data_IF_310605992467
#
_entry.id   IF_310605992467
#
_cell.length_a   1.000
_cell.length_b   1.000
_cell.length_c   1.000
_cell.angle_alpha   90.00
_cell.angle_beta   90.00
_cell.angle_gamma   90.00
#
_symmetry.space_group_name_H-M   'P 1'
#
loop_
_entity.id
_entity.type
_entity.pdbx_description
1 polymer ?
#
# COMPACT_ATOMS: atom_id res chain seq x y z
N UNK A 1 26.49 -1.62 -39.41
CA UNK A 1 25.00 -1.72 -39.98
C UNK A 1 24.75 -3.25 -39.48
N UNK A 2 24.12 -3.24 -38.19
CA UNK A 2 23.42 -4.22 -38.19
C UNK A 2 21.63 -4.07 -38.08
N UNK A 3 21.15 -5.54 -37.76
CA UNK A 3 19.49 -5.17 -38.49
C UNK A 3 18.81 -5.37 -37.39
N UNK A 4 17.79 -4.59 -37.57
CA UNK A 4 16.49 -4.66 -36.38
C UNK A 4 15.97 -5.81 -36.67
N UNK A 5 15.73 -6.18 -35.06
CA UNK A 5 14.85 -7.45 -34.45
C UNK A 5 14.09 -7.22 -33.84
N UNK A 6 12.75 -7.76 -34.20
CA UNK A 6 11.08 -7.10 -33.63
C UNK A 6 10.91 -7.24 -32.40
N UNK A 7 10.21 -6.04 -31.94
CA UNK A 7 9.42 -5.82 -30.49
C UNK A 7 8.41 -6.40 -30.93
N UNK A 8 8.09 -7.78 -29.56
CA UNK A 8 7.02 -8.52 -30.09
C UNK A 8 6.21 -7.57 -29.11
N UNK A 9 4.61 -7.12 -29.75
CA UNK A 9 4.01 -6.44 -29.10
C UNK A 9 3.23 -7.67 -27.43
N UNK A 10 3.40 -7.91 -26.56
CA UNK A 10 2.57 -7.92 -25.36
C UNK A 10 1.49 -7.04 -24.49
N UNK A 11 -0.03 -7.68 -25.21
CA UNK A 11 -0.83 -7.26 -25.23
C UNK A 11 -0.99 -7.59 -23.65
N UNK A 12 -2.15 -6.33 -22.96
CA UNK A 12 -2.23 -6.60 -21.42
C UNK A 12 -3.74 -7.06 -21.41
N UNK A 13 -3.60 -8.63 -21.86
CA UNK A 13 -5.30 -8.69 -21.54
C UNK A 13 -5.10 -10.37 -20.65
N UNK A 14 -4.95 -10.22 -19.88
CA UNK A 14 -4.36 -11.48 -18.53
C UNK A 14 -4.29 -11.76 -17.45
N UNK A 15 -4.79 -10.12 -16.45
CA UNK A 15 -5.12 -10.25 -14.91
C UNK A 15 -6.48 -10.07 -14.88
N UNK A 16 -7.28 -10.49 -15.01
CA UNK A 16 -8.46 -10.35 -14.06
C UNK A 16 -8.92 -11.45 -12.79
N UNK A 17 -8.63 -10.33 -11.78
CA UNK A 17 -8.26 -11.19 -10.15
C UNK A 17 -9.30 -11.94 -10.31
N UNK A 18 -9.88 -13.31 -9.50
CA UNK A 18 -10.82 -14.48 -9.24
C UNK A 18 -11.91 -13.65 -8.24
N UNK A 19 -12.98 -13.05 -9.00
CA UNK A 19 -14.05 -12.86 -8.19
C UNK A 19 -14.82 -11.20 -8.96
N UNK A 20 -14.47 -10.89 -9.94
CA UNK A 20 -14.86 -9.74 -10.68
C UNK A 20 -15.99 -10.64 -11.95
N UNK A 21 -17.37 -10.30 -11.46
CA UNK A 21 -18.29 -10.59 -12.56
C UNK A 21 -18.00 -10.00 -13.61
N UNK A 22 -17.72 -11.53 -14.38
CA UNK A 22 -17.42 -11.01 -15.97
C UNK A 22 -18.37 -9.65 -16.54
N UNK A 23 -17.42 -8.83 -18.02
CA UNK A 23 -18.30 -7.80 -18.37
C UNK A 23 -19.64 -8.72 -19.20
N UNK A 24 -19.36 -9.61 -19.60
CA UNK A 24 -20.47 -10.45 -20.14
C UNK A 24 -22.21 -10.75 -18.86
N UNK A 25 -21.32 -10.91 -17.70
CA UNK A 25 -22.55 -10.95 -16.34
C UNK A 25 -22.97 -9.51 -16.02
N UNK A 26 -22.22 -8.80 -15.75
CA UNK A 26 -22.99 -7.27 -15.91
C UNK A 26 -23.75 -7.05 -16.85
N UNK A 27 -23.48 -7.25 -17.90
CA UNK A 27 -24.41 -6.93 -19.50
C UNK A 27 -25.67 -7.72 -19.30
N UNK A 28 -25.69 -8.98 -18.86
CA UNK A 28 -27.20 -9.66 -18.94
C UNK A 28 -28.00 -9.48 -17.55
N UNK A 29 -27.10 -8.94 -16.07
CA UNK A 29 -27.61 -9.28 -15.05
C UNK A 29 -28.41 -7.80 -15.41
N UNK A 30 -28.06 -6.58 -16.21
CA UNK A 30 -28.58 -5.53 -16.69
C UNK A 30 -29.98 -5.54 -17.60
N UNK A 31 -30.14 -6.63 -18.62
CA UNK A 31 -30.77 -6.91 -19.90
C UNK A 31 -32.34 -7.52 -18.57
N UNK A 32 -31.57 -8.46 -17.41
CA UNK A 32 -32.68 -9.19 -17.01
C UNK A 32 -33.34 -7.97 -16.09
N UNK A 33 -33.08 -7.25 -15.49
CA UNK A 33 -33.88 -6.15 -14.95
C UNK A 33 -34.73 -5.05 -15.83
N UNK A 34 -34.10 -5.01 -17.23
CA UNK A 34 -34.99 -4.33 -18.30
C UNK A 34 -36.51 -4.73 -18.49
N UNK A 35 -36.51 -6.48 -17.93
CA UNK A 35 -37.30 -7.05 -18.23
C UNK A 35 -38.33 -7.48 -17.39
N UNK A 36 -39.34 -6.68 -16.35
CA UNK A 36 -40.11 -6.20 -15.45
C UNK A 36 -41.21 -7.76 -16.14
N UNK A 37 -41.78 -8.21 -14.72
CA UNK A 37 -43.19 -9.07 -14.79
C UNK A 37 -42.65 -10.63 -14.33
N UNK A 38 -43.18 -11.18 -13.38
CA UNK A 38 -44.33 -11.03 -12.69
C UNK A 38 -44.35 -11.96 -11.63
N UNK A 39 -44.47 -11.79 -9.99
CA UNK A 39 -44.88 -12.72 -9.68
C UNK A 39 -46.01 -12.57 -8.42
N UNK A 40 -46.94 -12.89 -8.37
CA UNK A 40 -48.78 -12.89 -7.68
C UNK A 40 -48.63 -12.44 -6.51
N UNK A 41 -49.49 -11.99 -5.56
CA UNK A 41 -49.36 -11.19 -4.36
C UNK A 41 -49.88 -12.24 -2.85
N UNK A 42 -48.96 -12.16 -1.68
CA UNK A 42 -49.65 -12.44 -0.68
C UNK A 42 -49.69 -11.52 0.21
N UNK A 43 -50.66 -11.05 1.63
CA UNK A 43 -50.99 -9.96 1.80
C UNK A 43 -50.06 -9.43 3.00
N UNK A 44 -49.92 -7.97 2.20
CA UNK A 44 -49.86 -6.60 3.16
C UNK A 44 -48.73 -6.33 4.29
N UNK A 45 -47.46 -5.98 4.03
CA UNK A 45 -46.96 -5.28 4.70
C UNK A 45 -46.75 -3.08 4.02
N UNK A 46 -47.39 -2.34 4.43
CA UNK A 46 -47.10 -1.12 4.32
C UNK A 46 -46.14 -0.11 3.14
N UNK A 47 -46.72 0.61 1.74
CA UNK A 47 -45.10 0.85 0.98
C UNK A 47 -44.60 1.58 1.80
N UNK A 48 -43.42 1.03 1.62
CA UNK A 48 -41.94 1.54 1.96
C UNK A 48 -41.76 2.33 0.15
N UNK A 49 -41.83 3.84 0.18
CA UNK A 49 -41.45 4.67 -0.69
C UNK A 49 -40.25 4.16 -1.74
N UNK A 50 -40.54 3.82 -2.58
CA UNK A 50 -39.81 3.32 -3.73
C UNK A 50 -38.33 4.17 -4.11
N UNK A 51 -37.61 4.18 -3.40
CA UNK A 51 -36.30 4.86 -3.91
C UNK A 51 -36.07 5.65 -5.52
N UNK A 52 -36.02 6.33 -5.97
CA UNK A 52 -36.15 6.76 -7.10
C UNK A 52 -34.73 6.48 -7.60
N UNK A 53 -35.20 4.95 -9.11
CA UNK A 53 -34.10 4.67 -9.42
C UNK A 53 -32.82 5.48 -10.14
N UNK A 54 -32.64 7.05 -10.47
CA UNK A 54 -32.21 7.93 -10.62
C UNK A 54 -31.02 8.56 -9.66
N UNK A 55 -31.29 7.98 -8.07
CA UNK A 55 -30.18 8.12 -7.29
C UNK A 55 -29.31 7.26 -6.71
N UNK A 56 -30.03 6.17 -7.58
CA UNK A 56 -28.83 4.95 -7.02
C UNK A 56 -27.65 5.21 -8.12
N UNK A 57 -28.28 4.96 -9.45
CA UNK A 57 -27.53 5.02 -10.91
C UNK A 57 -26.48 6.01 -10.75
N UNK A 58 -26.46 7.15 -10.08
CA UNK A 58 -25.91 8.36 -9.49
C UNK A 58 -25.05 8.12 -8.70
N UNK A 59 -25.31 7.84 -7.70
CA UNK A 59 -24.37 7.28 -6.69
C UNK A 59 -23.37 6.07 -7.44
N UNK A 60 -23.72 5.12 -7.98
CA UNK A 60 -22.87 3.75 -8.95
C UNK A 60 -21.87 4.72 -9.43
N UNK A 61 -22.60 5.62 -10.40
CA UNK A 61 -21.83 6.00 -11.58
C UNK A 61 -20.59 7.27 -10.66
N UNK A 62 -20.71 7.47 -9.68
CA UNK A 62 -19.65 8.37 -8.50
C UNK A 62 -19.20 7.66 -7.93
N UNK A 63 -19.16 6.59 -7.74
CA UNK A 63 -18.15 5.38 -7.21
C UNK A 63 -17.42 5.02 -8.34
N UNK A 64 -17.63 4.32 -9.31
CA UNK A 64 -17.19 3.92 -10.29
C UNK A 64 -16.22 4.87 -11.24
N UNK A 65 -16.57 6.42 -11.22
CA UNK A 65 -15.31 7.47 -11.56
C UNK A 65 -14.33 7.79 -10.83
N UNK A 66 -14.93 7.85 -8.99
CA UNK A 66 -14.17 7.68 -7.90
C UNK A 66 -12.57 6.45 -8.25
N UNK A 67 -13.10 5.54 -8.13
CA UNK A 67 -12.47 4.43 -8.13
C UNK A 67 -11.67 4.20 -9.62
N UNK A 68 -12.06 5.03 -11.14
CA UNK A 68 -11.16 5.01 -12.13
C UNK A 68 -10.42 6.60 -11.95
N UNK A 69 -10.67 7.34 -10.71
CA UNK A 69 -9.44 8.11 -10.57
C UNK A 69 -8.94 7.85 -10.06
N UNK A 70 -8.93 7.27 -9.07
CA UNK A 70 -7.98 6.81 -7.82
C UNK A 70 -6.90 5.76 -8.72
N UNK A 71 -8.07 4.45 -9.76
CA UNK A 71 -6.72 3.66 -10.45
C UNK A 71 -5.97 4.30 -11.13
N UNK A 72 -6.20 5.93 -11.55
CA UNK A 72 -5.44 6.46 -13.07
C UNK A 72 -4.81 7.15 -11.89
N UNK A 73 -4.69 7.04 -10.79
CA UNK A 73 -3.83 8.43 -9.49
C UNK A 73 -2.30 7.00 -9.28
N UNK A 74 -2.93 5.58 -9.20
CA UNK A 74 -2.28 5.07 -8.75
C UNK A 74 -1.42 4.32 -9.76
N UNK A 75 -2.20 4.23 -11.47
CA UNK A 75 -1.05 4.19 -12.24
C UNK A 75 -0.28 5.20 -12.82
N UNK A 76 -0.97 6.82 -12.47
CA UNK A 76 0.24 7.94 -12.50
C UNK A 76 1.40 8.18 -11.73
N UNK A 77 1.18 7.87 -10.81
CA UNK A 77 2.28 7.36 -9.47
C UNK A 77 3.33 6.23 -9.76
N UNK A 78 2.57 5.42 -10.28
CA UNK A 78 3.56 4.13 -10.40
C UNK A 78 3.96 4.12 -12.30
N UNK A 79 3.23 5.02 -13.38
CA UNK A 79 3.64 5.51 -14.09
C UNK A 79 4.80 6.43 -14.39
N UNK A 80 4.83 7.04 -13.52
CA UNK A 80 5.94 8.11 -14.00
C UNK A 80 7.66 7.73 -13.46
N UNK A 81 7.97 6.65 -12.98
CA UNK A 81 9.27 6.20 -13.07
C UNK A 81 9.41 5.09 -13.10
N UNK A 82 9.98 4.13 -14.30
CA UNK A 82 10.80 3.06 -14.52
C UNK A 82 11.84 2.99 -13.73
N UNK A 83 11.94 3.47 -12.35
CA UNK A 83 12.36 2.76 -11.94
C UNK A 83 12.09 2.35 -10.48
N UNK A 84 12.51 1.25 -9.60
CA UNK A 84 11.95 1.02 -8.21
C UNK A 84 12.00 2.20 -7.32
N UNK A 85 10.48 2.23 -6.89
CA UNK A 85 10.15 3.18 -5.68
C UNK A 85 10.85 3.10 -3.92
N UNK A 86 10.75 3.98 -3.19
CA UNK A 86 11.48 3.76 -2.07
C UNK A 86 10.45 2.47 -1.07
N UNK A 87 10.51 1.82 -0.29
CA UNK A 87 9.95 1.17 0.22
C UNK A 87 10.06 1.03 1.82
N UNK A 88 9.09 0.93 2.42
CA UNK A 88 8.94 0.30 4.03
C UNK A 88 8.64 -1.09 4.11
N UNK A 89 9.46 -1.49 5.30
CA UNK A 89 9.27 -2.87 5.40
C UNK A 89 9.52 -2.62 7.19
N UNK A 90 8.08 -3.37 7.53
CA UNK A 90 8.83 -3.67 9.24
C UNK A 90 8.09 -4.97 9.63
N UNK A 91 9.47 -5.43 10.38
CA UNK A 91 9.65 -6.88 10.79
C UNK A 91 8.97 -7.04 12.14
N UNK A 92 8.09 -7.65 12.25
CA UNK A 92 7.22 -8.41 12.85
C UNK A 92 6.86 -7.17 13.85
N UNK A 93 5.97 -6.11 13.36
CA UNK A 93 5.39 -5.30 14.41
C UNK A 93 4.85 -5.80 15.73
N UNK A 94 4.76 -5.52 17.17
CA UNK A 94 4.09 -5.35 18.31
C UNK A 94 2.94 -5.08 18.33
N UNK A 95 2.70 -3.60 17.49
CA UNK A 95 2.08 -3.02 18.35
C UNK A 95 0.85 -2.39 17.26
N UNK A 96 0.36 -2.26 16.53
CA UNK A 96 -1.24 -1.93 15.72
C UNK A 96 -1.46 -0.66 15.68
N UNK A 97 -1.22 0.20 16.59
CA UNK A 97 -1.53 1.61 16.50
C UNK A 97 -0.20 2.10 15.17
N UNK A 98 0.81 1.82 15.57
CA UNK A 98 2.22 2.01 15.37
C UNK A 98 1.91 1.41 13.44
N UNK A 99 1.32 0.11 13.10
CA UNK A 99 1.35 -0.23 11.90
C UNK A 99 0.21 0.70 11.23
N UNK A 100 -0.79 0.82 11.58
CA UNK A 100 -2.33 1.67 11.12
C UNK A 100 -1.42 3.05 11.03
N UNK A 101 -0.07 3.89 11.82
CA UNK A 101 -0.41 5.28 11.56
C UNK A 101 0.73 4.96 10.26
N UNK A 102 2.10 4.00 10.40
CA UNK A 102 2.67 3.77 8.76
C UNK A 102 2.15 3.47 7.50
N UNK A 103 1.21 2.60 8.09
CA UNK A 103 0.08 2.24 6.42
C UNK A 103 -0.79 3.70 5.74
N UNK A 104 -1.06 4.24 6.94
CA UNK A 104 -1.75 5.36 6.65
C UNK A 104 -0.36 7.15 6.11
N UNK A 105 0.63 6.89 6.62
CA UNK A 105 1.56 7.53 6.27
C UNK A 105 2.20 6.98 4.82
N UNK A 106 2.56 5.92 4.25
CA UNK A 106 2.58 5.18 2.88
C UNK A 106 1.87 5.51 2.30
N UNK A 107 0.29 5.31 2.57
CA UNK A 107 -0.54 6.01 1.38
C UNK A 107 -0.17 7.38 1.25
N UNK A 108 -0.32 7.87 2.44
CA UNK A 108 -0.15 9.84 1.86
C UNK A 108 0.88 10.18 0.97
N UNK A 109 1.93 9.49 0.92
CA UNK A 109 3.33 9.29 0.48
C UNK A 109 3.58 8.56 -0.38
N UNK A 110 2.69 7.64 -1.74
CA UNK A 110 2.60 6.65 -2.45
C UNK A 110 3.58 5.70 -2.19
N UNK A 111 4.21 5.09 -1.29
CA UNK A 111 5.27 4.54 -0.44
C UNK A 111 5.15 3.10 -0.27
N UNK A 112 4.99 1.84 -1.09
CA UNK A 112 5.05 1.12 -1.07
C UNK A 112 5.53 0.04 0.67
N UNK A 113 4.42 -0.43 0.93
CA UNK A 113 4.60 -1.21 2.38
C UNK A 113 4.82 -2.40 2.17
N UNK A 114 6.06 -3.18 2.98
CA UNK A 114 5.87 -4.55 3.44
C UNK A 114 5.59 -4.93 5.12
N UNK A 115 5.11 -5.87 5.03
CA UNK A 115 4.76 -6.38 6.46
C UNK A 115 5.72 -7.92 6.52
N UNK A 116 6.56 -8.23 7.83
CA UNK A 116 6.97 -9.72 7.68
C UNK A 116 6.98 -10.02 9.18
N UNK A 117 6.08 -11.11 8.62
CA UNK A 117 5.41 -11.99 10.08
C UNK A 117 6.81 -12.58 11.00
N UNK A 118 6.15 -13.23 12.19
CA UNK A 118 4.74 -13.08 12.51
C UNK A 118 4.24 -11.23 13.17
N UNK A 119 3.38 -11.09 12.88
CA UNK A 119 3.19 -9.69 13.72
C UNK A 119 2.91 -9.98 15.22
N UNK A 120 2.84 -9.46 16.40
CA UNK A 120 1.86 -9.05 17.55
C UNK A 120 0.71 -8.83 17.52
N UNK A 121 -0.07 -9.28 16.64
CA UNK A 121 -1.19 -8.61 16.42
C UNK A 121 -1.81 -8.89 15.44
N UNK A 122 -2.91 -9.32 15.28
CA UNK A 122 -4.56 -9.69 14.05
C UNK A 122 -4.40 -8.52 13.03
N UNK A 123 -3.74 -8.52 12.52
CA UNK A 123 -3.78 -7.80 11.16
C UNK A 123 -5.64 -8.29 10.77
N UNK A 124 -6.31 -6.91 11.03
CA UNK A 124 -8.16 -7.51 10.63
C UNK A 124 -7.80 -5.74 10.28
N UNK A 125 -9.36 -5.72 9.40
CA UNK A 125 -10.07 -4.22 8.85
C UNK A 125 -10.38 -3.36 9.68
N UNK A 126 -10.43 -3.61 11.25
CA UNK A 126 -10.99 -3.01 12.06
C UNK A 126 -9.63 -1.82 12.13
N UNK A 127 -8.23 -2.30 11.87
CA UNK A 127 -6.92 -1.75 12.05
C UNK A 127 -6.55 -0.74 11.00
N UNK A 128 -6.79 -1.35 9.77
CA UNK A 128 -7.08 -0.62 8.44
C UNK A 128 -8.20 0.59 8.72
N UNK A 129 -9.53 0.36 8.78
CA UNK A 129 -10.20 1.44 9.20
C UNK A 129 -10.26 2.79 9.97
N UNK A 130 -9.80 1.94 11.30
CA UNK A 130 -8.85 2.96 12.15
C UNK A 130 -8.02 4.02 11.62
N UNK A 131 -6.79 3.26 11.06
CA UNK A 131 -5.86 4.05 10.37
C UNK A 131 -6.10 5.49 9.36
N UNK A 132 -7.80 5.35 8.96
CA UNK A 132 -8.61 6.15 8.43
C UNK A 132 -8.75 5.72 6.68
N UNK A 133 -7.89 4.23 6.17
CA UNK A 133 -7.46 3.71 5.22
C UNK A 133 -8.97 2.95 4.79
N UNK A 134 -9.04 3.27 3.90
CA UNK A 134 -10.46 2.34 2.85
C UNK A 134 -9.26 1.49 1.81
N UNK A 135 -9.44 0.05 2.64
CA UNK A 135 -8.25 -1.04 2.44
C UNK A 135 -8.34 -1.24 1.13
N UNK A 136 -8.98 -0.55 -0.14
CA UNK A 136 -9.19 -0.93 -1.46
C UNK A 136 -8.42 0.30 -2.02
N UNK A 137 -7.84 1.43 -1.72
CA UNK A 137 -7.69 2.60 -2.12
C UNK A 137 -6.53 3.18 -2.31
N UNK A 138 -5.43 2.86 -1.17
CA UNK A 138 -4.33 3.68 -0.95
C UNK A 138 -2.61 3.36 -0.69
N UNK A 139 -2.50 1.73 -0.46
CA UNK A 139 -1.25 1.06 -0.23
C UNK A 139 -0.67 0.22 -0.72
N UNK A 140 0.32 0.17 -1.73
CA UNK A 140 0.82 -1.21 -2.37
C UNK A 140 1.50 -1.80 -0.86
N UNK A 141 0.02 -2.55 -0.38
CA UNK A 141 0.57 -3.70 1.06
C UNK A 141 1.24 -5.13 0.71
N UNK A 142 1.96 -5.27 0.77
CA UNK A 142 2.61 -6.73 0.73
C UNK A 142 2.86 -7.52 2.17
N UNK A 143 2.33 -8.40 2.70
CA UNK A 143 2.91 -9.95 3.70
C UNK A 143 3.30 -10.80 3.32
N UNK A 144 4.53 -10.50 3.95
CA UNK A 144 5.45 -12.07 4.00
C UNK A 144 5.42 -12.99 4.96
N UNK A 145 5.46 -14.46 4.91
CA UNK A 145 5.47 -15.31 5.96
C UNK A 145 6.50 -15.42 6.83
N UNK A 146 7.60 -14.37 6.45
CA UNK A 146 8.90 -15.26 7.16
C UNK A 146 9.57 -14.02 6.27
N UNK A 147 10.84 -13.60 6.98
CA UNK A 147 11.91 -12.99 6.93
C UNK A 147 12.99 -13.72 5.60
N UNK A 148 12.79 -14.63 5.07
CA UNK A 148 13.60 -14.95 4.23
C UNK A 148 12.39 -15.01 2.70
N UNK A 149 11.12 -14.91 3.16
CA UNK A 149 10.12 -15.03 2.07
C UNK A 149 9.73 -12.85 1.67
N UNK A 150 10.59 -12.70 2.27
CA UNK A 150 10.91 -11.04 2.36
C UNK A 150 12.02 -10.91 1.62
N UNK A 151 13.10 -11.52 2.28
CA UNK A 151 14.52 -11.33 1.27
C UNK A 151 14.54 -11.52 0.45
N UNK A 152 13.87 -13.01 -0.29
CA UNK A 152 13.84 -13.30 -1.55
C UNK A 152 13.40 -12.80 -2.69
N UNK A 153 12.17 -11.28 -2.38
CA UNK A 153 11.43 -10.47 -3.27
C UNK A 153 12.09 -9.32 -2.87
N UNK A 154 12.67 -8.85 -2.21
CA UNK A 154 12.95 -7.21 -1.57
C UNK A 154 13.73 -6.79 -2.93
N UNK A 155 13.19 -5.33 -3.29
CA UNK A 155 13.90 -4.75 -4.04
C UNK A 155 14.92 -4.05 -3.63
N UNK A 156 16.25 -3.79 -3.84
CA UNK A 156 17.33 -2.51 -3.89
C UNK A 156 18.01 -2.98 -2.65
N UNK A 157 18.65 -1.60 -2.18
CA UNK A 157 19.30 -2.03 -0.74
C UNK A 157 18.47 -2.36 0.20
N UNK A 158 18.60 -2.34 1.23
CA UNK A 158 18.31 -3.02 2.45
C UNK A 158 18.75 -1.87 3.63
N UNK A 159 18.00 -0.91 4.06
CA UNK A 159 18.15 0.07 5.07
C UNK A 159 17.92 -0.28 6.50
N UNK A 160 18.48 -1.03 7.02
CA UNK A 160 17.62 -1.09 8.63
C UNK A 160 18.19 0.13 9.54
N UNK A 161 16.75 0.91 10.48
CA UNK A 161 16.90 1.64 11.13
C UNK A 161 17.04 1.68 12.55
N UNK A 162 17.98 1.47 12.69
CA UNK A 162 18.49 1.25 14.37
C UNK A 162 19.09 2.26 15.23
N UNK A 163 18.88 1.56 16.81
CA UNK A 163 19.99 2.55 17.75
C UNK A 163 21.24 1.82 17.75
N UNK A 164 21.59 0.56 16.88
CA UNK A 164 22.85 0.01 16.99
C UNK A 164 23.53 0.11 15.99
N UNK A 165 23.35 1.59 15.17
CA UNK A 165 24.04 1.67 13.97
C UNK A 165 25.35 2.91 14.14
N UNK A 166 26.08 3.73 13.30
CA UNK A 166 26.91 4.58 13.54
C UNK A 166 26.28 5.62 12.57
N UNK A 167 26.09 5.62 11.18
CA UNK A 167 25.55 6.38 10.68
C UNK A 167 24.19 7.35 11.08
N UNK A 168 24.48 8.50 11.43
CA UNK A 168 22.83 9.51 11.15
C UNK A 168 22.90 9.02 9.59
N UNK A 169 21.20 8.84 9.60
CA UNK A 169 20.13 8.49 8.58
C UNK A 169 20.19 10.18 7.82
N UNK A 170 20.47 11.31 8.03
CA UNK A 170 20.63 12.53 7.63
C UNK A 170 21.47 12.94 6.39
N UNK A 171 22.72 12.06 6.97
CA UNK A 171 23.78 11.90 6.12
C UNK A 171 24.08 10.93 5.31
N UNK A 172 23.30 10.28 4.89
CA UNK A 172 23.10 9.06 4.39
C UNK A 172 22.64 9.24 3.12
N UNK A 173 23.29 9.18 1.91
CA UNK A 173 22.68 9.00 0.43
C UNK A 173 21.40 7.71 -0.35
N UNK A 174 20.27 8.47 0.05
CA UNK A 174 18.80 7.76 -0.17
C UNK A 174 18.98 7.32 -1.76
N UNK A 175 18.16 6.30 -2.33
CA UNK A 175 18.35 5.73 -3.78
C UNK A 175 16.74 5.37 -3.74
N UNK A 176 16.29 5.71 -5.09
CA UNK A 176 14.55 5.58 -5.59
C UNK A 176 14.39 3.87 -5.00
N UNK A 177 15.36 3.02 -5.07
CA UNK A 177 15.42 1.49 -4.73
C UNK A 177 15.33 1.45 -3.15
N UNK A 178 15.27 2.18 -2.22
CA UNK A 178 16.35 1.43 -1.51
C UNK A 178 15.15 1.11 -0.57
N UNK A 179 14.96 0.12 0.39
CA UNK A 179 13.93 -0.41 1.22
C UNK A 179 14.29 -0.26 2.73
N UNK A 180 13.56 0.97 3.82
CA UNK A 180 13.82 1.08 4.51
C UNK A 180 12.82 -0.28 6.20
N UNK A 181 13.99 -0.58 5.96
CA UNK A 181 13.70 -1.64 7.10
C UNK A 181 13.57 -1.09 8.87
N UNK A 182 12.19 -1.34 9.06
CA UNK A 182 12.11 -0.75 11.06
C UNK A 182 11.83 -2.31 11.56
N UNK A 183 12.80 -2.64 12.76
CA UNK A 183 12.54 -3.48 13.69
C UNK A 183 10.98 -3.43 14.71
N UNK A 184 10.81 -4.57 15.38
CA UNK A 184 9.76 -4.66 16.59
C UNK A 184 10.08 -3.45 17.50
N UNK A 185 8.92 -2.78 18.05
CA UNK A 185 8.75 -1.79 18.81
C UNK A 185 9.75 -2.35 19.98
N UNK A 186 9.33 -3.76 20.34
CA UNK A 186 9.92 -4.44 21.81
C UNK A 186 11.45 -4.56 22.18
N UNK A 187 11.95 -5.01 20.91
CA UNK A 187 13.27 -6.02 20.64
C UNK A 187 14.05 -5.62 19.69
N UNK A 188 13.62 -4.74 18.57
CA UNK A 188 14.16 -4.61 17.31
C UNK A 188 14.49 -5.96 16.02
N UNK A 189 15.48 -5.69 15.90
CA UNK A 189 15.47 -7.25 14.93
C UNK A 189 16.58 -8.08 15.33
N UNK A 190 16.47 -9.56 14.97
CA UNK A 190 17.72 -10.47 15.41
C UNK A 190 18.51 -10.05 14.36
N UNK A 191 20.31 -10.33 15.03
CA UNK A 191 21.33 -10.52 14.33
C UNK A 191 21.13 -10.73 12.42
N UNK A 192 20.43 -11.64 12.74
CA UNK A 192 20.32 -12.17 10.94
C UNK A 192 20.04 -11.08 10.09
N UNK A 193 18.63 -10.52 10.61
CA UNK A 193 18.39 -9.16 9.80
C UNK A 193 19.12 -7.88 9.82
N UNK A 194 20.32 -8.07 11.11
CA UNK A 194 20.94 -7.12 11.34
C UNK A 194 22.67 -6.96 10.03
N UNK A 195 22.42 -8.27 10.08
CA UNK A 195 23.57 -8.96 9.21
C UNK A 195 23.42 -8.71 7.43
N UNK A 196 22.50 -8.97 7.19
CA UNK A 196 21.57 -8.70 6.00
C UNK A 196 21.32 -7.42 5.62
N UNK A 197 20.68 -6.42 6.37
CA UNK A 197 21.12 -4.99 6.04
C UNK A 197 22.14 -4.74 5.26
N UNK A 198 22.15 -3.73 4.27
CA UNK A 198 23.15 -3.14 3.75
C UNK A 198 24.18 -1.89 3.93
N UNK A 199 22.95 -1.38 4.95
CA UNK A 199 23.56 -0.15 5.05
C UNK A 199 22.31 -0.59 6.87
N UNK A 200 23.23 0.12 7.84
CA UNK A 200 22.32 0.40 9.49
C UNK A 200 22.40 2.11 9.04
N UNK A 201 20.93 2.77 9.54
CA UNK A 201 21.27 4.05 9.55
C UNK A 201 20.53 4.55 11.58
N UNK A 202 20.73 5.55 11.64
CA UNK A 202 20.37 6.00 13.38
C UNK A 202 19.68 7.18 12.94
N UNK A 203 18.95 7.43 13.70
CA UNK A 203 18.67 8.83 14.35
C UNK A 203 19.02 9.82 15.44
N UNK A 204 20.08 10.76 15.48
CA UNK A 204 20.73 11.01 16.19
C UNK A 204 19.60 11.65 17.29
N UNK A 205 19.87 11.02 18.86
CA UNK A 205 19.19 11.28 20.06
C UNK A 205 20.17 11.73 21.05
N UNK A 206 19.00 13.14 21.93
CA UNK A 206 20.20 12.84 23.41
C UNK A 206 20.45 12.04 24.12
N UNK A 207 21.76 12.28 24.70
CA UNK A 207 21.96 10.87 25.73
C UNK A 207 21.00 10.54 26.61
N UNK A 208 20.99 9.35 27.24
CA UNK A 208 19.90 8.97 28.23
C UNK A 208 18.35 8.76 28.06
N UNK A 209 17.37 9.58 26.50
CA UNK A 209 16.55 9.05 26.13
C UNK A 209 16.32 7.98 25.93
N UNK A 210 14.98 7.89 25.67
CA UNK A 210 14.11 6.95 25.49
C UNK A 210 14.18 6.92 23.85
N UNK A 211 13.78 5.46 23.47
CA UNK A 211 14.26 5.97 21.65
C UNK A 211 12.89 6.38 21.05
N UNK A 212 12.80 7.60 19.47
CA UNK A 212 11.77 8.14 19.36
C UNK A 212 10.40 6.33 18.98
N UNK A 213 9.06 6.86 18.88
CA UNK A 213 8.19 6.31 18.21
C UNK A 213 8.96 5.56 17.20
N UNK A 214 8.81 4.49 16.65
CA UNK A 214 8.77 3.55 15.79
C UNK A 214 8.07 4.73 14.20
N UNK A 215 7.05 5.07 14.56
CA UNK A 215 6.22 5.20 13.22
C UNK A 215 6.73 7.21 12.81
N UNK A 216 6.96 7.91 13.89
CA UNK A 216 7.66 8.90 13.71
C UNK A 216 9.29 9.07 13.63
N UNK A 217 9.71 7.81 13.99
CA UNK A 217 11.05 7.51 13.41
C UNK A 217 10.91 7.32 11.81
N UNK A 218 9.96 6.84 11.39
CA UNK A 218 9.87 6.31 10.18
C UNK A 218 9.93 7.27 9.37
N UNK A 219 8.65 8.70 10.16
CA UNK A 219 8.19 9.62 8.87
C UNK A 219 9.59 10.34 8.47
N UNK A 220 10.42 10.57 9.72
CA UNK A 220 11.79 11.38 9.64
C UNK A 220 12.70 10.82 8.66
N UNK A 221 12.57 9.73 8.35
CA UNK A 221 13.67 9.02 7.85
C UNK A 221 12.94 8.45 6.21
N UNK A 222 11.68 8.22 5.98
CA UNK A 222 10.88 8.03 4.81
C UNK A 222 11.23 9.39 4.08
N UNK A 223 10.70 10.51 4.78
CA UNK A 223 10.09 12.07 4.64
C UNK A 223 11.59 12.76 4.07
N UNK A 224 13.02 12.12 4.48
CA UNK A 224 14.45 12.68 3.82
C UNK A 224 14.72 11.76 2.88
N UNK A 225 14.82 10.72 2.79
CA UNK A 225 15.11 9.55 1.63
C UNK A 225 13.94 10.20 0.20
N UNK A 226 12.83 10.19 0.48
CA UNK A 226 11.71 11.19 -0.50
C UNK A 226 11.89 12.40 -1.25
N UNK A 227 12.89 13.18 -0.11
CA UNK A 227 13.16 14.36 -0.32
C UNK A 227 14.38 14.49 -1.26
N UNK A 228 15.74 13.59 -0.80
CA UNK A 228 16.99 13.55 -1.56
C UNK A 228 16.69 12.85 -3.24
N UNK A 229 15.40 11.69 -3.40
CA UNK A 229 15.06 11.67 -4.22
C UNK A 229 14.21 12.19 -5.27
N UNK A 230 12.94 13.13 -4.74
CA UNK A 230 12.55 14.00 -5.60
C UNK A 230 11.37 13.47 -5.78
N UNK A 231 11.05 12.55 -4.82
CA UNK A 231 10.12 10.91 -4.88
C UNK A 231 9.08 11.92 -4.10
N UNK A 232 8.49 13.10 -3.42
CA UNK A 232 7.44 13.30 -2.87
C UNK A 232 6.37 13.50 -3.92
N UNK A 233 4.94 13.07 -3.49
CA UNK A 233 3.23 13.41 -4.14
C UNK A 233 3.68 14.94 -4.62
N UNK A 234 3.27 15.01 -5.99
CA UNK A 234 3.36 16.48 -6.58
C UNK A 234 1.94 17.00 -5.75
N UNK A 235 1.90 18.06 -5.38
CA UNK A 235 1.29 19.26 -5.14
C UNK A 235 -0.55 19.09 -5.74
N UNK A 236 -1.89 18.58 -4.96
CA UNK A 236 -2.61 18.57 -5.44
C UNK A 236 -3.40 19.98 -5.99
N UNK A 237 -3.27 20.45 -7.58
CA UNK A 237 -4.00 21.90 -7.64
C UNK A 237 -5.31 21.56 -6.86
#
# INVERSE_FOLDING_TARGET
>A
MPRRENLGVFHPLSLLSPGSPSLKAVRDWRKEISRGGNASPGPRNSPKRARPRGKIESRISRVLRHDAAENALSARILGHHGGTILRLALYQPDIPQNAGSLMRLCACLGVPMDIIEPCGFLLTDRNFRRAGMDYRAGTDLARHESWDAFRAKAPGRLLLLTTQAARPYADFAFRPSDTLILGRESAGVPDAVHQAADERLLIPMRPGMRSINVAQAAAMVLGEGLRQTGAFPGASA
#
